data_IF_861031725508
#
_entry.id   IF_861031725508
#
_cell.length_a   1.000
_cell.length_b   1.000
_cell.length_c   1.000
_cell.angle_alpha   90.00
_cell.angle_beta   90.00
_cell.angle_gamma   90.00
#
_symmetry.space_group_name_H-M   'P 1'
#
loop_
_entity.id
_entity.type
_entity.pdbx_description
1 polymer ?
#
# COMPACT_ATOMS: atom_id res chain seq x y z
N UNK A 1 -8.45 -18.34 2.44
CA UNK A 1 -8.37 -17.56 1.09
C UNK A 1 -7.51 -16.57 1.11
N UNK A 2 -6.38 -16.46 0.51
CA UNK A 2 -5.73 -15.16 0.65
C UNK A 2 -6.10 -14.25 0.30
N UNK A 3 -5.64 -12.68 0.37
CA UNK A 3 -6.49 -11.65 0.21
C UNK A 3 -5.28 -10.67 -0.32
N UNK A 4 -5.34 -9.96 -1.44
CA UNK A 4 -4.68 -9.07 -1.84
C UNK A 4 -5.10 -7.49 -1.58
N UNK A 5 -3.57 -6.35 -1.29
CA UNK A 5 -3.86 -5.67 -0.78
C UNK A 5 -3.47 -4.47 -2.24
N UNK A 6 -3.85 -4.12 -3.49
CA UNK A 6 -3.61 -3.55 -4.38
C UNK A 6 -3.80 -2.23 -4.32
N UNK A 7 -2.28 -1.48 -4.30
CA UNK A 7 -2.63 0.19 -4.24
C UNK A 7 -2.05 0.50 -5.30
N UNK A 8 -2.28 1.69 -5.87
CA UNK A 8 -1.30 2.38 -7.05
C UNK A 8 -1.37 4.06 -5.99
N UNK A 9 -0.03 4.26 -6.52
CA UNK A 9 0.24 5.92 -5.71
C UNK A 9 0.63 7.22 -6.49
N UNK A 10 0.93 8.09 -6.52
CA UNK A 10 1.29 9.11 -7.12
C UNK A 10 2.00 10.09 -5.67
N UNK A 11 3.46 10.33 -5.83
CA UNK A 11 4.08 10.86 -4.93
C UNK A 11 4.32 12.38 -5.24
N UNK A 12 4.18 12.99 -4.72
CA UNK A 12 3.87 14.76 -4.42
C UNK A 12 5.09 15.13 -3.46
N UNK A 13 5.57 15.02 -2.53
CA UNK A 13 6.79 14.93 -1.54
C UNK A 13 7.72 13.69 -1.46
N UNK A 14 8.22 13.58 -2.12
CA UNK A 14 9.28 12.25 -1.72
C UNK A 14 10.19 12.29 -0.40
N UNK A 15 10.12 13.53 0.71
CA UNK A 15 10.85 13.25 1.84
C UNK A 15 9.62 13.08 2.82
N UNK A 16 8.61 13.50 2.87
CA UNK A 16 7.66 13.22 3.38
C UNK A 16 6.88 11.77 2.94
N UNK A 17 6.76 11.50 2.16
CA UNK A 17 6.42 9.83 1.65
C UNK A 17 7.23 9.32 2.10
N UNK A 18 8.76 9.46 2.24
CA UNK A 18 9.77 8.29 2.57
C UNK A 18 9.30 7.72 4.47
N UNK A 19 8.63 9.06 4.82
CA UNK A 19 8.50 8.75 6.18
C UNK A 19 7.18 7.60 6.56
N UNK A 20 6.56 7.54 5.33
CA UNK A 20 5.42 6.56 5.81
C UNK A 20 6.44 5.08 5.16
N UNK A 21 7.03 5.14 3.50
CA UNK A 21 8.12 3.75 3.25
C UNK A 21 8.46 3.07 4.42
N UNK A 22 8.98 4.21 5.41
CA UNK A 22 10.07 3.20 6.13
C UNK A 22 9.65 2.54 7.13
N UNK A 23 8.14 3.07 7.79
CA UNK A 23 7.30 2.54 8.97
C UNK A 23 6.88 0.84 8.23
N UNK A 24 6.06 0.95 6.72
CA UNK A 24 5.50 0.43 6.29
C UNK A 24 5.89 -1.42 6.45
N UNK A 25 7.38 -1.85 6.15
CA UNK A 25 8.17 -3.24 6.38
C UNK A 25 7.38 -3.74 7.58
N UNK A 26 7.74 -2.78 8.90
CA UNK A 26 7.61 -3.27 10.40
C UNK A 26 6.10 -3.84 10.78
N UNK A 27 5.42 -2.74 9.75
CA UNK A 27 3.39 -2.83 10.05
C UNK A 27 3.13 -4.25 9.16
N UNK A 28 3.88 -4.58 7.88
CA UNK A 28 3.31 -5.56 7.20
C UNK A 28 3.58 -6.76 7.53
N UNK A 29 4.61 -6.91 8.55
CA UNK A 29 4.98 -8.05 9.25
C UNK A 29 4.44 -8.67 10.51
N UNK A 30 4.04 -7.58 10.81
CA UNK A 30 3.76 -7.78 11.89
C UNK A 30 1.92 -8.49 11.67
N UNK A 31 1.37 -8.03 10.53
CA UNK A 31 -0.07 -8.62 9.85
C UNK A 31 0.49 -9.92 9.07
N UNK A 32 1.47 -10.34 8.90
CA UNK A 32 1.99 -11.26 8.34
C UNK A 32 1.60 -11.15 6.69
N UNK A 33 1.87 -10.29 6.23
CA UNK A 33 1.67 -9.35 4.96
C UNK A 33 3.09 -9.87 3.94
N UNK A 34 3.07 -10.10 2.77
CA UNK A 34 3.75 -10.59 2.23
C UNK A 34 3.99 -9.63 0.75
N UNK A 35 5.24 -8.43 0.59
CA UNK A 35 5.22 -7.91 -0.23
C UNK A 35 5.41 -8.93 -1.98
N UNK A 36 4.36 -8.46 -2.75
CA UNK A 36 4.45 -8.92 -4.03
C UNK A 36 5.47 -8.54 -5.20
N UNK A 37 4.52 -6.86 -5.16
CA UNK A 37 4.80 -6.12 -6.17
C UNK A 37 5.91 -4.79 -5.52
N UNK A 38 6.35 -4.45 -5.59
CA UNK A 38 6.76 -2.65 -4.87
C UNK A 38 7.76 -1.92 -5.79
N UNK A 39 7.02 -0.65 -6.22
CA UNK A 39 7.57 0.35 -7.25
C UNK A 39 8.43 -0.38 -8.28
N UNK A 40 8.40 -1.67 -8.59
CA UNK A 40 9.31 -2.17 -10.12
C UNK A 40 9.01 -1.33 -11.26
N UNK A 41 9.28 -2.15 -12.42
CA UNK A 41 8.62 -1.98 -13.41
C UNK A 41 7.22 -2.04 -14.12
N UNK A 42 6.84 -1.05 -14.72
CA UNK A 42 5.39 -1.00 -14.74
C UNK A 42 4.87 -0.45 -16.24
N UNK A 43 3.73 -1.02 -16.57
CA UNK A 43 3.24 -0.26 -18.09
C UNK A 43 1.90 -0.61 -18.12
N UNK A 44 1.11 0.94 -18.04
CA UNK A 44 -0.05 1.07 -18.04
C UNK A 44 -0.91 1.01 -19.23
N UNK A 45 -1.61 -0.24 -19.26
CA UNK A 45 -2.31 -0.69 -20.60
C UNK A 45 -3.67 0.29 -20.83
N UNK A 46 -3.54 0.55 -20.11
CA UNK A 46 -5.55 1.35 -19.93
C UNK A 46 -5.87 2.65 -18.44
N UNK A 47 -6.08 3.41 -18.56
CA UNK A 47 -6.36 4.18 -17.69
C UNK A 47 -5.34 5.42 -17.40
N UNK A 48 -5.70 6.05 -16.44
CA UNK A 48 -4.77 7.83 -16.31
C UNK A 48 -3.26 7.38 -16.20
N UNK A 49 -2.55 8.03 -16.20
CA UNK A 49 -1.29 7.77 -16.05
C UNK A 49 -0.73 8.82 -14.98
N UNK A 50 -1.31 9.48 -14.36
CA UNK A 50 -1.00 10.26 -12.90
C UNK A 50 -0.17 9.11 -12.41
N UNK A 51 -0.50 8.10 -11.88
CA UNK A 51 -0.24 7.33 -10.76
C UNK A 51 1.46 6.07 -11.22
N UNK A 52 2.33 6.35 -10.57
CA UNK A 52 3.54 5.64 -11.13
C UNK A 52 4.25 5.19 -10.23
N UNK A 53 3.69 4.29 -9.28
CA UNK A 53 4.11 3.47 -8.08
C UNK A 53 2.87 2.16 -8.16
N UNK A 54 3.53 0.71 -8.46
CA UNK A 54 2.43 0.25 -7.94
C UNK A 54 2.59 -0.70 -6.94
N UNK A 55 1.81 -1.16 -5.89
CA UNK A 55 2.45 -1.99 -4.78
C UNK A 55 1.09 -3.47 -4.80
N UNK A 56 1.71 -4.59 -4.77
CA UNK A 56 0.66 -5.55 -3.77
C UNK A 56 1.06 -6.19 -2.88
N UNK A 57 0.42 -6.34 -1.90
CA UNK A 57 0.34 -6.95 -0.93
C UNK A 57 -0.46 -8.52 -0.68
N UNK A 58 0.14 -9.65 0.09
CA UNK A 58 -0.66 -10.65 0.05
C UNK A 58 -0.65 -10.82 1.90
N UNK A 59 -2.06 -10.95 1.67
CA UNK A 59 -2.15 -11.66 3.43
C UNK A 59 -3.24 -12.93 3.87
N UNK A 60 -3.32 -13.53 4.65
CA UNK A 60 -3.77 -15.13 4.98
C UNK A 60 -5.03 -14.82 4.14
N UNK A 61 -5.64 -13.81 5.15
CA UNK A 61 -7.23 -13.36 5.29
C UNK A 61 -7.28 -12.18 4.63
N UNK A 62 -8.94 -11.89 4.17
CA UNK A 62 -9.21 -10.47 3.86
C UNK A 62 -8.75 -9.94 5.17
N UNK A 63 -9.81 -10.53 6.21
CA UNK A 63 -10.04 -9.73 7.42
C UNK A 63 -8.78 -9.39 8.16
N UNK A 64 -7.73 -10.01 8.04
CA UNK A 64 -6.26 -9.52 7.78
C UNK A 64 -5.74 -8.47 7.67
N UNK A 65 -5.85 -8.42 6.24
CA UNK A 65 -5.85 -6.89 5.55
C UNK A 65 -6.32 -5.88 5.69
N UNK A 66 -7.68 -6.24 6.57
CA UNK A 66 -8.61 -4.81 6.93
C UNK A 66 -7.97 -4.99 7.92
N UNK A 67 -7.35 -5.63 8.97
CA UNK A 67 -6.92 -5.43 10.00
C UNK A 67 -6.00 -4.28 9.96
N UNK A 68 -4.81 -4.78 9.27
CA UNK A 68 -3.74 -4.31 8.94
C UNK A 68 -4.23 -2.51 8.65
N UNK A 69 -4.52 -2.34 7.41
CA UNK A 69 -4.47 -1.10 6.82
C UNK A 69 -5.58 -0.52 7.97
N UNK A 70 -6.45 -0.84 8.73
CA UNK A 70 -7.36 0.09 9.70
C UNK A 70 -6.61 -0.05 11.22
N UNK A 71 -5.50 -0.64 11.47
CA UNK A 71 -4.41 -0.30 12.70
C UNK A 71 -4.05 1.07 13.31
N UNK A 72 -4.46 1.39 14.49
CA UNK A 72 -3.51 2.35 15.12
C UNK A 72 -2.24 2.70 14.45
N UNK A 73 -1.05 1.73 14.43
CA UNK A 73 0.40 1.67 13.59
C UNK A 73 0.32 2.04 11.74
N UNK A 74 -0.64 1.65 11.21
CA UNK A 74 -0.75 1.73 10.32
C UNK A 74 -1.31 3.54 9.95
N UNK A 75 -2.39 3.71 10.75
CA UNK A 75 -3.15 5.30 10.57
C UNK A 75 -2.20 5.95 10.87
N UNK A 76 -1.14 5.97 11.71
CA UNK A 76 0.11 6.94 11.96
C UNK A 76 1.17 6.45 11.31
N UNK A 77 1.31 6.19 10.35
CA UNK A 77 2.40 5.97 9.13
C UNK A 77 1.72 6.39 8.30
N UNK A 78 0.44 6.04 7.50
CA UNK A 78 -0.36 7.22 6.64
C UNK A 78 -0.59 8.39 6.55
N UNK A 79 -0.44 8.84 7.92
CA UNK A 79 -0.78 10.16 8.71
C UNK A 79 0.43 11.25 7.72
N UNK A 80 1.80 10.74 7.28
CA UNK A 80 2.68 11.50 6.28
C UNK A 80 2.53 11.24 4.93
N UNK A 81 1.49 10.15 4.48
CA UNK A 81 1.38 10.38 3.31
C UNK A 81 -0.29 11.02 3.11
N UNK A 82 -0.87 10.60 3.84
CA UNK A 82 -1.84 11.79 3.76
C UNK A 82 -2.37 13.55 4.24
N UNK A 83 -0.99 13.38 4.35
CA UNK A 83 -0.91 15.32 4.65
C UNK A 83 -0.51 16.29 3.06
N UNK A 84 -0.99 15.15 2.41
CA UNK A 84 -0.47 16.01 0.89
C UNK A 84 0.79 15.16 -0.15
N UNK A 85 1.39 14.66 0.86
CA UNK A 85 3.00 14.10 0.50
C UNK A 85 2.41 12.97 -0.96
N UNK A 86 1.15 12.58 -0.85
CA UNK A 86 0.72 11.45 -2.17
C UNK A 86 -0.58 11.48 -2.50
N UNK A 87 -0.77 11.01 -2.94
CA UNK A 87 -2.34 10.29 -3.97
C UNK A 87 -2.32 8.95 -3.92
N UNK A 88 -3.24 8.73 -3.29
CA UNK A 88 -3.03 6.84 -3.07
C UNK A 88 -4.47 6.41 -3.28
N UNK A 89 -4.47 5.24 -4.01
CA UNK A 89 -5.93 4.54 -4.40
C UNK A 89 -5.57 3.07 -3.61
N UNK A 90 -6.35 2.80 -3.10
CA UNK A 90 -6.07 1.31 -1.85
C UNK A 90 -7.89 0.20 -2.32
N UNK A 91 -7.33 -0.82 -2.53
CA UNK A 91 -8.37 -1.71 -2.30
C UNK A 91 -8.11 -2.97 -1.56
N UNK A 92 -8.73 -3.91 -0.66
CA UNK A 92 -8.95 -5.43 -0.75
C UNK A 92 -9.55 -6.00 -1.36
N UNK A 93 -8.76 -7.13 -1.64
CA UNK A 93 -9.90 -7.85 -2.38
C UNK A 93 -9.16 -9.55 -2.17
N UNK A 94 -10.23 -10.40 -2.24
CA UNK A 94 -10.11 -11.47 -2.02
C UNK A 94 -9.69 -12.43 -2.82
N UNK A 95 -8.71 -13.33 -2.68
CA UNK A 95 -8.38 -14.39 -3.72
C UNK A 95 -8.98 -15.75 -3.84
N UNK A 96 -8.76 -16.36 -4.99
CA UNK A 96 -9.61 -18.04 -5.31
C UNK A 96 -9.05 -18.66 -4.69
#
# INVERSE_FOLDING_TARGET
MPAYWVARSKINDPVEYKKYTDLVPAILAKFVGKVLARGGKFQIMEGPDKFHRFIVVEFLTLEQGVACFTSPEYDRAAAFRRSGAGEVETIMVEGI
#
